data_IF_585199293526
#
_entry.id   IF_585199293526
#
_cell.length_a   1.000
_cell.length_b   1.000
_cell.length_c   1.000
_cell.angle_alpha   90.00
_cell.angle_beta   90.00
_cell.angle_gamma   90.00
#
_symmetry.space_group_name_H-M   'P 1'
#
loop_
_entity.id
_entity.type
_entity.pdbx_description
1 polymer ?
#
# COMPACT_ATOMS: atom_id res chain seq x y z
N UNK A 1 -13.91 -0.59 12.16
CA UNK A 1 -14.13 0.33 13.41
C UNK A 1 -13.08 1.20 12.67
N UNK A 2 -13.66 2.29 11.97
CA UNK A 2 -13.14 3.01 11.19
C UNK A 2 -12.01 4.27 11.59
N UNK A 3 -11.47 3.47 12.70
CA UNK A 3 -10.35 4.82 13.66
C UNK A 3 -8.72 4.63 13.19
N UNK A 4 -8.72 3.45 12.47
CA UNK A 4 -7.54 3.37 12.54
C UNK A 4 -7.21 3.92 10.82
N UNK A 5 -6.14 5.38 10.78
CA UNK A 5 -5.54 6.08 9.82
C UNK A 5 -4.37 5.50 8.96
N UNK A 6 -3.66 4.33 9.93
CA UNK A 6 -2.33 3.98 9.53
C UNK A 6 -2.21 2.56 9.55
N UNK A 7 -1.83 1.65 8.58
CA UNK A 7 -1.39 0.64 8.65
C UNK A 7 -0.45 0.18 8.15
N UNK A 8 0.76 -0.28 9.25
CA UNK A 8 2.38 0.21 9.06
C UNK A 8 2.75 -1.74 9.07
N UNK A 9 3.14 -2.23 7.94
CA UNK A 9 3.48 -3.82 7.66
C UNK A 9 4.58 -4.17 7.05
N UNK A 10 5.22 -5.33 7.09
CA UNK A 10 6.11 -5.76 6.40
C UNK A 10 5.51 -6.22 5.16
N UNK A 11 5.97 -6.34 4.03
CA UNK A 11 5.52 -7.12 2.48
C UNK A 11 4.62 -7.85 3.17
N UNK A 12 5.05 -9.34 3.60
CA UNK A 12 4.51 -10.68 4.58
C UNK A 12 3.04 -10.54 4.97
N UNK A 13 2.64 -9.14 5.36
CA UNK A 13 1.66 -9.25 6.67
C UNK A 13 0.23 -8.50 5.52
N UNK A 14 0.69 -7.86 4.33
CA UNK A 14 -0.29 -7.19 3.19
C UNK A 14 -1.32 -8.27 3.45
N UNK A 15 -1.12 -9.73 3.33
CA UNK A 15 -2.12 -10.60 2.23
C UNK A 15 -3.80 -10.84 3.54
N UNK A 16 -4.76 -10.15 2.07
CA UNK A 16 -6.03 -10.33 2.84
C UNK A 16 -6.73 -9.32 3.08
N UNK A 17 -6.01 -8.33 3.51
CA UNK A 17 -6.95 -6.78 3.78
C UNK A 17 -6.99 -5.94 2.31
N UNK A 18 -8.53 -5.72 2.35
CA UNK A 18 -9.01 -4.91 0.84
C UNK A 18 -9.45 -3.88 1.38
N UNK A 19 -9.14 -2.82 1.76
CA UNK A 19 -9.48 -1.21 1.52
C UNK A 19 -9.51 -0.36 0.61
N UNK A 20 -10.57 -0.07 -0.20
CA UNK A 20 -10.80 0.29 -1.28
C UNK A 20 -10.63 1.76 -0.68
N UNK A 21 -10.02 2.57 0.06
CA UNK A 21 -9.98 3.78 0.33
C UNK A 21 -8.70 4.39 0.71
N UNK A 22 -7.60 3.40 0.38
CA UNK A 22 -6.71 3.60 0.40
C UNK A 22 -5.89 4.80 0.11
N UNK A 23 -5.45 5.73 0.36
CA UNK A 23 -4.95 7.25 0.21
C UNK A 23 -3.45 7.19 -0.22
N UNK A 24 -2.91 6.37 0.55
CA UNK A 24 -1.03 6.02 0.26
C UNK A 24 -0.86 5.02 0.15
N UNK A 25 0.21 4.89 -0.13
CA UNK A 25 1.24 3.54 0.33
C UNK A 25 3.11 4.12 0.08
N UNK A 26 3.39 3.89 1.31
CA UNK A 26 5.03 4.30 1.45
C UNK A 26 5.28 3.28 1.55
N UNK A 27 6.85 3.00 0.81
CA UNK A 27 7.66 2.02 1.31
C UNK A 27 8.94 2.58 1.59
N UNK A 28 9.33 2.03 3.13
CA UNK A 28 10.91 2.34 3.80
C UNK A 28 11.78 1.47 3.21
N UNK A 29 12.68 1.62 2.05
CA UNK A 29 13.66 0.52 1.66
C UNK A 29 13.01 0.02 0.46
N UNK A 30 13.61 -0.43 -0.55
CA UNK A 30 13.51 -1.25 -1.89
C UNK A 30 12.60 -2.05 -1.37
N UNK A 31 11.59 -2.41 -2.55
CA UNK A 31 11.28 -3.65 -2.45
C UNK A 31 12.14 -4.78 -3.60
N UNK A 32 11.64 -6.05 -3.24
CA UNK A 32 12.33 -6.96 -3.55
C UNK A 32 12.25 -7.20 -5.30
N UNK A 33 11.11 -6.55 -5.81
CA UNK A 33 11.14 -6.30 -7.60
C UNK A 33 9.85 -5.22 -7.98
N UNK A 34 9.69 -4.77 -9.42
CA UNK A 34 8.92 -4.06 -9.54
C UNK A 34 7.54 -4.76 -9.43
N UNK A 35 7.47 -6.43 -9.88
CA UNK A 35 6.25 -6.84 -9.73
C UNK A 35 5.80 -6.75 -8.41
N UNK A 36 6.42 -6.91 -7.13
CA UNK A 36 6.09 -6.82 -5.91
C UNK A 36 6.08 -5.30 -5.62
N UNK A 37 6.44 -4.19 -6.07
CA UNK A 37 6.41 -2.77 -5.96
C UNK A 37 5.01 -2.77 -6.48
N UNK A 38 4.16 -3.21 -7.44
CA UNK A 38 3.22 -3.01 -8.52
C UNK A 38 2.07 -3.55 -7.47
N UNK A 39 2.54 -4.76 -6.81
CA UNK A 39 1.48 -5.51 -6.18
C UNK A 39 1.05 -4.95 -4.97
N UNK A 40 2.60 -4.23 -4.34
CA UNK A 40 1.76 -4.13 -3.01
C UNK A 40 1.06 -2.67 -2.66
N UNK A 41 1.91 -1.66 -4.09
CA UNK A 41 1.08 -0.32 -4.13
C UNK A 41 -0.11 -0.05 -5.05
N UNK A 42 -1.01 -1.53 -5.67
CA UNK A 42 -2.19 -1.55 -6.25
C UNK A 42 -3.09 -1.90 -5.38
N UNK A 43 -3.09 -1.88 -4.16
CA UNK A 43 -3.83 -1.49 -3.06
C UNK A 43 -4.24 -0.25 -2.66
N UNK A 44 -3.92 1.24 -2.99
CA UNK A 44 -4.17 2.28 -3.19
C UNK A 44 -5.36 2.68 -4.28
N UNK A 45 -6.05 3.66 -4.14
CA UNK A 45 -6.94 4.18 -5.34
C UNK A 45 -7.63 2.97 -6.04
N UNK A 46 -8.32 1.68 -5.15
CA UNK A 46 -9.32 1.29 -6.01
C UNK A 46 -10.60 1.61 -5.94
N UNK A 47 -10.96 2.73 -5.12
CA UNK A 47 -12.34 3.89 -5.08
C UNK A 47 -12.14 4.23 -6.53
N UNK A 48 -11.07 4.30 -7.49
CA UNK A 48 -11.22 5.04 -8.57
C UNK A 48 -10.45 6.62 -8.36
N UNK A 49 -10.29 7.02 -6.76
CA UNK A 49 -10.02 7.98 -6.81
C UNK A 49 -8.20 8.23 -6.96
N UNK A 50 -7.50 9.50 -6.95
CA UNK A 50 -5.93 9.81 -7.02
C UNK A 50 -5.58 8.84 -5.43
N UNK A 51 -4.70 8.45 -5.89
CA UNK A 51 -3.71 7.88 -4.57
C UNK A 51 -2.28 8.11 -4.93
N UNK A 52 -1.59 8.20 -3.94
CA UNK A 52 0.08 8.08 -3.58
C UNK A 52 0.97 6.83 -3.70
N UNK A 53 1.68 6.57 -4.63
CA UNK A 53 2.82 5.27 -3.93
C UNK A 53 3.50 6.49 -4.23
N UNK A 54 4.57 5.76 -3.04
CA UNK A 54 6.12 6.08 -3.11
C UNK A 54 7.20 5.35 -2.28
N UNK A 55 8.15 5.57 -2.98
CA UNK A 55 9.40 4.50 -2.45
C UNK A 55 10.64 5.74 -1.16
N UNK A 56 10.89 5.38 -0.18
CA UNK A 56 12.27 6.38 0.32
C UNK A 56 12.82 5.25 0.32
N UNK A 57 14.18 5.18 -0.12
CA UNK A 57 15.90 4.51 -0.53
C UNK A 57 16.96 5.19 0.49
#
# INVERSE_FOLDING_TARGET
>A
SGNCKFAVCTNALGAGVNFSHIRAVLHFGATDSLLSYAQETGRAGRDGKHALASMFV
#
